data_IF_323542359707
#
_entry.id   IF_323542359707
#
_cell.length_a   1.000
_cell.length_b   1.000
_cell.length_c   1.000
_cell.angle_alpha   90.00
_cell.angle_beta   90.00
_cell.angle_gamma   90.00
#
_symmetry.space_group_name_H-M   'P 1'
#
loop_
_entity.id
_entity.type
_entity.pdbx_description
1 polymer ?
#
# COMPACT_ATOMS: atom_id res chain seq x y z
N UNK A 1 29.86 -44.30 -32.70
CA UNK A 1 29.18 -43.91 -33.33
C UNK A 1 27.71 -42.96 -32.59
N UNK A 2 27.28 -44.29 -32.03
CA UNK A 2 25.60 -43.91 -31.12
C UNK A 2 25.99 -42.98 -30.32
N UNK A 3 26.90 -43.00 -29.10
CA UNK A 3 27.28 -42.53 -28.25
C UNK A 3 26.96 -41.20 -28.12
N UNK A 4 27.60 -40.26 -29.43
CA UNK A 4 27.78 -38.82 -29.36
C UNK A 4 26.74 -38.26 -30.09
N UNK A 5 25.48 -39.13 -30.95
CA UNK A 5 23.90 -38.71 -31.28
C UNK A 5 22.90 -38.41 -29.85
N UNK A 6 23.75 -39.66 -29.11
CA UNK A 6 22.44 -39.83 -27.86
C UNK A 6 22.65 -38.36 -26.88
N UNK A 7 24.09 -37.88 -26.74
CA UNK A 7 24.98 -37.15 -26.28
C UNK A 7 24.11 -35.62 -26.76
N UNK A 8 24.50 -35.38 -27.98
CA UNK A 8 23.79 -34.06 -28.58
C UNK A 8 22.29 -33.88 -28.17
N UNK A 9 21.37 -34.82 -28.46
CA UNK A 9 19.96 -34.95 -28.12
C UNK A 9 19.63 -34.41 -26.73
N UNK A 10 20.19 -35.24 -26.43
CA UNK A 10 20.16 -34.96 -24.56
C UNK A 10 20.11 -33.26 -24.35
N UNK A 11 21.86 -32.67 -24.88
CA UNK A 11 21.83 -31.69 -24.80
C UNK A 11 20.89 -30.49 -25.50
N UNK A 12 21.04 -30.76 -26.67
CA UNK A 12 19.15 -30.39 -27.29
C UNK A 12 17.98 -30.14 -26.35
N UNK A 13 17.70 -31.17 -25.83
CA UNK A 13 16.53 -31.14 -24.84
C UNK A 13 16.98 -30.19 -23.61
N UNK A 14 17.64 -30.09 -23.02
CA UNK A 14 18.06 -29.38 -21.84
C UNK A 14 18.56 -27.88 -22.33
N UNK A 15 18.84 -27.85 -23.44
CA UNK A 15 18.46 -26.54 -24.09
C UNK A 15 17.33 -25.60 -24.18
N UNK A 16 16.43 -26.66 -24.90
CA UNK A 16 15.10 -26.22 -24.75
C UNK A 16 13.93 -25.84 -23.99
N UNK A 17 14.69 -26.77 -22.31
CA UNK A 17 14.01 -26.65 -21.15
C UNK A 17 14.22 -25.50 -20.60
N UNK A 18 15.82 -25.19 -20.53
CA UNK A 18 16.32 -23.84 -20.43
C UNK A 18 15.73 -22.73 -21.03
N UNK A 19 15.48 -22.85 -22.28
CA UNK A 19 14.75 -21.42 -22.67
C UNK A 19 13.58 -21.60 -22.80
N UNK A 20 12.84 -22.47 -21.98
CA UNK A 20 11.90 -22.50 -21.81
C UNK A 20 11.22 -21.64 -20.08
N UNK A 21 12.45 -22.11 -19.54
CA UNK A 21 11.82 -21.67 -17.86
C UNK A 21 12.97 -20.27 -17.98
N UNK A 22 13.66 -19.96 -19.00
CA UNK A 22 13.60 -18.11 -18.94
C UNK A 22 13.48 -17.11 -19.44
N UNK A 23 11.90 -17.85 -20.43
CA UNK A 23 10.81 -17.13 -20.96
C UNK A 23 9.48 -17.16 -19.80
N UNK A 24 9.71 -17.61 -18.35
CA UNK A 24 8.66 -16.77 -17.63
C UNK A 24 8.96 -15.27 -17.64
N UNK A 25 8.51 -14.76 -18.45
CA UNK A 25 8.13 -13.15 -18.16
C UNK A 25 7.51 -13.17 -17.60
N UNK A 26 7.39 -12.70 -16.31
CA UNK A 26 6.33 -12.33 -15.42
C UNK A 26 5.18 -11.87 -16.83
N UNK A 27 3.88 -12.27 -16.59
CA UNK A 27 2.80 -10.97 -17.52
C UNK A 27 3.02 -9.82 -17.13
N UNK A 28 3.47 -9.36 -18.16
CA UNK A 28 3.43 -7.69 -17.90
C UNK A 28 2.14 -7.69 -18.97
N UNK A 29 0.87 -7.54 -17.55
CA UNK A 29 -0.08 -7.51 -18.07
C UNK A 29 -0.79 -5.79 -18.33
N UNK A 30 -0.23 -5.50 -19.33
CA UNK A 30 -0.72 -4.31 -20.27
C UNK A 30 -1.87 -4.26 -20.80
N UNK A 31 -2.82 -4.04 -19.63
CA UNK A 31 -4.26 -3.69 -19.36
C UNK A 31 -4.27 -2.54 -20.11
N UNK A 32 -4.55 -2.37 -21.22
CA UNK A 32 -4.67 -1.06 -22.00
C UNK A 32 -6.34 -1.20 -22.10
N UNK A 33 -6.82 -0.29 -20.52
CA UNK A 33 -8.31 0.23 -20.75
C UNK A 33 -8.43 1.37 -21.22
N UNK A 34 -9.08 1.12 -22.54
CA UNK A 34 -9.22 2.21 -22.75
C UNK A 34 -10.90 2.82 -22.60
N UNK A 35 -11.12 3.64 -21.75
CA UNK A 35 -12.68 4.31 -21.38
C UNK A 35 -12.32 3.91 -19.59
N UNK A 36 -12.07 4.69 -18.96
CA UNK A 36 -12.69 4.41 -17.40
C UNK A 36 -13.03 2.77 -16.99
N UNK A 37 -11.97 2.00 -16.66
CA UNK A 37 -12.43 1.02 -16.29
C UNK A 37 -12.62 1.22 -14.55
N UNK A 38 -13.98 0.56 -13.96
CA UNK A 38 -13.90 0.35 -12.51
C UNK A 38 -14.05 -0.68 -12.05
N UNK A 39 -13.55 -0.85 -10.97
CA UNK A 39 -13.18 -2.35 -10.32
C UNK A 39 -14.23 -2.06 -8.98
N UNK A 40 -14.79 -3.77 -8.58
CA UNK A 40 -15.78 -3.47 -7.15
C UNK A 40 -14.67 -4.55 -6.33
N UNK A 41 -14.73 -4.14 -5.28
CA UNK A 41 -14.28 -4.80 -4.10
C UNK A 41 -12.68 -5.40 -4.20
N UNK A 42 -12.21 -4.40 -4.85
CA UNK A 42 -10.85 -4.66 -4.93
C UNK A 42 -9.64 -4.89 -3.13
N UNK A 43 -8.73 -5.57 -3.52
CA UNK A 43 -8.03 -5.90 -2.79
C UNK A 43 -6.42 -5.67 -3.36
N UNK A 44 -5.61 -5.01 -2.79
CA UNK A 44 -4.17 -4.95 -2.79
C UNK A 44 -3.39 -5.64 -1.50
N UNK A 45 -2.44 -6.17 -1.58
CA UNK A 45 -1.87 -7.12 -0.75
C UNK A 45 -0.17 -6.85 -0.58
N UNK A 46 0.55 -6.20 0.16
CA UNK A 46 1.74 -6.17 -0.03
C UNK A 46 2.63 -7.20 0.82
N UNK A 47 3.47 -8.02 0.39
CA UNK A 47 3.99 -9.18 0.71
C UNK A 47 5.49 -8.90 0.87
N UNK A 48 6.19 -8.96 1.74
CA UNK A 48 7.54 -9.20 1.67
C UNK A 48 8.59 -10.25 2.82
N UNK A 49 8.95 -10.98 2.05
CA UNK A 49 9.41 -12.85 2.79
C UNK A 49 8.80 -13.11 3.22
N UNK A 50 7.40 -13.45 1.92
CA UNK A 50 6.07 -14.46 2.38
C UNK A 50 4.84 -13.72 3.83
N UNK A 51 6.15 -12.81 4.58
CA UNK A 51 4.78 -11.86 5.50
C UNK A 51 3.97 -10.62 4.97
N UNK A 52 2.90 -10.52 4.93
CA UNK A 52 2.15 -9.28 4.82
C UNK A 52 2.52 -8.38 5.65
N UNK A 53 2.62 -7.20 5.01
CA UNK A 53 3.21 -6.04 5.36
C UNK A 53 2.00 -4.67 5.39
N UNK A 54 1.05 -4.73 4.46
CA UNK A 54 -0.23 -4.40 4.57
C UNK A 54 -0.98 -5.07 3.46
N UNK A 55 -2.36 -4.31 3.80
CA UNK A 55 -3.40 -5.11 2.93
C UNK A 55 -4.23 -3.46 2.64
N UNK A 56 -4.80 -3.26 1.82
CA UNK A 56 -6.09 -1.79 0.96
C UNK A 56 -6.48 -2.67 0.64
N UNK A 57 -7.84 -2.56 1.19
CA UNK A 57 -9.31 -2.98 0.54
C UNK A 57 -10.19 -1.58 0.03
N UNK A 58 -10.64 -1.70 -0.70
CA UNK A 58 -11.72 -0.83 -1.48
C UNK A 58 -12.82 -1.14 -2.13
N UNK A 59 -13.75 -0.43 -1.98
CA UNK A 59 -15.33 -1.05 -2.57
C UNK A 59 -15.41 -0.65 -4.03
N UNK A 60 -15.02 0.13 -4.35
CA UNK A 60 -14.94 0.48 -5.59
C UNK A 60 -13.72 1.36 -6.10
N UNK A 61 -12.96 1.08 -7.16
CA UNK A 61 -11.96 1.53 -7.90
C UNK A 61 -11.63 2.01 -9.30
N UNK A 62 -11.64 3.26 -10.02
CA UNK A 62 -11.48 4.30 -11.06
C UNK A 62 -10.17 4.18 -11.16
N UNK A 63 -10.04 3.49 -12.53
CA UNK A 63 -8.54 3.72 -13.21
C UNK A 63 -8.17 4.80 -14.15
N UNK A 64 -6.99 5.76 -14.12
CA UNK A 64 -6.98 6.96 -15.15
C UNK A 64 -6.85 5.94 -16.23
N UNK A 65 -6.80 6.80 -17.38
CA UNK A 65 -6.15 6.74 -18.41
C UNK A 65 -5.02 6.09 -18.89
N UNK A 66 -4.08 6.42 -18.15
CA UNK A 66 -2.81 5.41 -17.80
C UNK A 66 -2.59 4.46 -17.19
N UNK A 67 -3.51 4.07 -16.45
CA UNK A 67 -3.95 2.18 -15.44
C UNK A 67 -2.72 2.89 -14.82
N UNK A 68 -1.71 3.74 -14.65
CA UNK A 68 -0.78 3.97 -13.27
C UNK A 68 -1.34 4.55 -12.02
N UNK A 69 -2.80 5.04 -11.78
CA UNK A 69 -3.35 5.52 -10.69
C UNK A 69 -4.85 4.98 -11.04
N UNK A 70 -5.00 4.92 -9.54
CA UNK A 70 -6.67 4.61 -9.65
C UNK A 70 -7.05 5.24 -8.39
N UNK A 71 -8.61 6.27 -8.27
CA UNK A 71 -9.00 6.79 -7.76
C UNK A 71 -9.87 5.65 -6.92
N UNK A 72 -9.92 5.55 -5.52
CA UNK A 72 -10.61 4.80 -4.36
C UNK A 72 -11.32 5.38 -3.49
N UNK A 73 -13.00 4.03 -3.16
CA UNK A 73 -13.58 4.71 -2.73
C UNK A 73 -13.95 3.79 -1.64
N UNK A 74 -14.48 4.67 -0.61
CA UNK A 74 -14.26 3.69 0.94
C UNK A 74 -12.97 2.38 1.64
N UNK A 75 -12.03 3.09 1.30
CA UNK A 75 -10.64 3.17 1.65
C UNK A 75 -10.83 2.49 3.30
N UNK A 76 -9.93 0.58 3.10
CA UNK A 76 -9.89 0.78 4.66
C UNK A 76 -8.03 0.06 4.54
N UNK A 77 -7.36 0.33 5.12
CA UNK A 77 -6.10 0.24 4.92
C UNK A 77 -5.54 -0.46 6.19
N UNK A 78 -4.85 -2.02 6.39
CA UNK A 78 -4.43 -2.67 7.46
C UNK A 78 -2.92 -2.88 7.68
N UNK A 79 -2.20 -2.42 8.95
CA UNK A 79 -0.70 -2.84 8.77
C UNK A 79 -0.85 -3.38 9.77
N UNK A 80 -0.47 -4.88 9.91
CA UNK A 80 -0.47 -5.70 10.96
C UNK A 80 0.43 -6.02 11.90
N UNK A 81 1.55 -5.79 11.60
CA UNK A 81 3.18 -5.36 12.19
C UNK A 81 2.26 -3.99 13.20
N UNK A 82 1.83 -3.11 13.38
CA UNK A 82 1.32 -1.94 14.38
C UNK A 82 -0.03 -2.22 14.55
N UNK A 83 -0.56 -3.31 14.68
CA UNK A 83 -2.05 -3.32 14.65
C UNK A 83 -2.99 -2.09 14.25
N UNK A 84 -2.42 -1.12 12.84
CA UNK A 84 -3.48 0.12 12.73
C UNK A 84 -3.99 -0.08 12.03
N UNK A 85 -5.07 0.11 12.01
CA UNK A 85 -6.03 -0.34 10.76
C UNK A 85 -6.84 1.51 10.45
N UNK A 86 -6.49 2.26 9.07
CA UNK A 86 -6.88 3.20 8.34
C UNK A 86 -8.07 3.31 7.70
N UNK A 87 -9.16 4.13 7.89
CA UNK A 87 -10.09 4.33 7.30
C UNK A 87 -9.85 5.41 5.96
N UNK A 88 -10.67 5.76 5.23
CA UNK A 88 -10.87 7.09 4.67
C UNK A 88 -12.26 6.70 3.57
N UNK A 89 -13.04 7.60 3.22
CA UNK A 89 -13.99 7.98 2.82
C UNK A 89 -13.68 7.54 0.87
N UNK A 90 -11.82 8.47 0.73
CA UNK A 90 -11.79 8.57 -0.97
C UNK A 90 -10.07 8.66 -0.91
N UNK A 91 -9.43 8.36 -1.75
CA UNK A 91 -8.43 8.61 -1.86
C UNK A 91 -7.75 8.07 -3.20
N UNK A 92 -5.81 8.47 -3.56
CA UNK A 92 -5.26 7.93 -4.68
C UNK A 92 -4.69 7.17 -4.73
N UNK A 93 -4.71 5.81 -5.48
CA UNK A 93 -3.57 4.82 -5.23
C UNK A 93 -2.36 5.12 -6.26
N UNK A 94 -1.58 5.48 -6.57
CA UNK A 94 -0.34 5.44 -7.52
C UNK A 94 0.83 4.26 -7.75
N UNK A 95 0.34 3.18 -8.32
CA UNK A 95 0.59 2.05 -8.63
C UNK A 95 2.41 2.51 -9.01
N UNK A 96 2.50 3.23 -9.73
CA UNK A 96 4.19 3.48 -10.14
C UNK A 96 5.00 4.29 -8.79
N UNK A 97 4.44 5.11 -8.18
CA UNK A 97 4.90 5.58 -6.82
C UNK A 97 4.60 4.59 -5.23
N UNK A 98 4.10 3.84 -5.93
CA UNK A 98 3.62 2.91 -4.62
C UNK A 98 3.52 4.31 -3.50
N UNK A 99 2.30 4.76 -3.59
CA UNK A 99 1.95 5.36 -2.79
C UNK A 99 0.48 5.69 -2.52
N UNK A 100 -0.22 6.02 -1.18
CA UNK A 100 -1.61 6.09 -0.77
C UNK A 100 -1.65 7.60 -1.16
N UNK A 101 -2.63 8.50 -1.35
CA UNK A 101 -3.17 9.78 -0.44
C UNK A 101 -4.65 9.94 -0.38
N UNK A 102 -5.10 10.39 0.27
CA UNK A 102 -6.35 10.74 0.78
C UNK A 102 -6.20 12.55 1.11
N UNK A 103 -7.26 12.90 0.51
CA UNK A 103 -7.05 14.66 0.31
C UNK A 103 -8.81 14.92 1.58
N UNK A 104 -8.85 13.77 2.13
CA UNK A 104 -10.06 13.78 2.79
C UNK A 104 -10.11 13.03 4.26
N UNK A 105 -10.79 13.43 5.42
CA UNK A 105 -10.67 13.31 6.59
C UNK A 105 -10.39 11.33 6.60
N UNK A 106 -9.21 11.41 7.59
CA UNK A 106 -8.92 9.64 7.54
C UNK A 106 -8.92 9.39 9.13
N UNK A 107 -9.31 8.32 9.47
CA UNK A 107 -9.31 8.10 10.66
C UNK A 107 -8.42 6.66 10.39
N UNK A 108 -7.58 6.58 11.92
CA UNK A 108 -7.01 5.80 12.10
C UNK A 108 -6.76 5.14 13.28
N UNK A 109 -6.96 3.84 13.42
CA UNK A 109 -7.08 2.63 15.11
C UNK A 109 -5.78 2.06 15.01
N UNK A 110 -5.46 2.55 16.44
CA UNK A 110 -4.20 1.31 16.75
C UNK A 110 -4.86 0.68 18.31
N UNK A 111 -3.89 0.19 18.69
CA UNK A 111 -4.38 -0.57 19.82
C UNK A 111 -5.29 0.12 21.16
N UNK A 112 -4.15 1.22 21.15
CA UNK A 112 -4.45 1.80 22.45
C UNK A 112 -4.58 3.24 22.16
N UNK A 113 -4.92 3.62 20.67
CA UNK A 113 -5.12 5.20 20.28
C UNK A 113 -5.72 5.17 18.79
N UNK A 114 -6.41 6.57 18.96
CA UNK A 114 -7.38 6.43 18.04
C UNK A 114 -6.54 7.93 17.25
N UNK A 115 -6.67 8.28 15.72
CA UNK A 115 -6.02 9.56 15.13
C UNK A 115 -7.12 9.50 14.01
N UNK A 116 -7.38 11.31 14.02
CA UNK A 116 -8.28 11.49 13.08
C UNK A 116 -7.34 12.91 12.28
N UNK A 117 -7.12 12.60 10.94
CA UNK A 117 -6.33 13.64 10.21
C UNK A 117 -7.48 14.34 9.13
N UNK A 118 -6.26 15.72 8.84
CA UNK A 118 -7.83 16.20 7.57
C UNK A 118 -7.41 15.44 6.14
N UNK A 119 -6.06 15.01 5.81
CA UNK A 119 -5.64 14.06 5.10
C UNK A 119 -4.89 13.40 5.67
N UNK A 120 -3.89 12.41 4.43
CA UNK A 120 -2.73 11.36 4.77
C UNK A 120 -2.61 11.23 3.34
N UNK A 121 -0.90 10.94 3.36
CA UNK A 121 0.17 10.62 2.59
C UNK A 121 0.80 9.47 2.80
N UNK A 122 0.78 8.14 2.35
CA UNK A 122 1.22 6.95 2.78
C UNK A 122 2.64 6.28 1.81
N UNK A 123 3.96 6.56 1.95
CA UNK A 123 4.69 5.80 0.37
C UNK A 123 4.80 4.23 1.00
N UNK A 124 4.33 3.64 0.20
CA UNK A 124 4.11 2.01 0.83
C UNK A 124 5.50 1.33 0.67
N UNK A 125 6.46 1.98 0.11
CA UNK A 125 7.98 1.49 -0.06
C UNK A 125 8.54 1.35 1.28
N UNK A 126 8.70 3.00 1.97
CA UNK A 126 9.34 3.14 2.89
C UNK A 126 7.76 2.47 4.11
N UNK A 127 6.98 2.71 4.46
CA UNK A 127 5.61 2.69 5.17
C UNK A 127 5.78 3.70 6.38
N UNK A 128 5.78 4.95 5.35
CA UNK A 128 6.10 6.41 5.90
C UNK A 128 4.65 6.94 6.09
N UNK A 129 3.65 7.54 6.75
CA UNK A 129 2.57 8.20 6.92
C UNK A 129 2.77 9.36 7.07
N UNK A 130 2.54 10.40 6.96
CA UNK A 130 2.34 11.96 6.90
C UNK A 130 0.99 12.47 6.39
N UNK A 131 0.87 13.93 6.96
CA UNK A 131 -0.36 14.80 7.11
C UNK A 131 0.27 15.47 7.65
N UNK A 132 -0.17 16.92 6.69
CA UNK A 132 -0.31 18.27 6.43
C UNK A 132 -1.07 19.29 7.47
N UNK A 133 -2.31 18.93 7.50
CA UNK A 133 -3.78 19.13 8.37
C UNK A 133 -3.13 18.95 9.44
N UNK A 134 -4.77 19.55 9.99
CA UNK A 134 -4.98 19.18 11.62
C UNK A 134 -4.71 17.19 11.89
N UNK A 135 -4.62 17.59 12.83
CA UNK A 135 -4.53 16.06 13.29
C UNK A 135 -4.94 15.86 14.87
N UNK A 136 -5.66 14.87 15.35
CA UNK A 136 -5.91 14.80 16.45
C UNK A 136 -5.60 13.34 16.92
N UNK A 137 -4.85 12.91 17.82
CA UNK A 137 -4.42 11.87 18.70
C UNK A 137 -5.72 11.35 19.83
N UNK A 138 -6.35 10.59 20.13
CA UNK A 138 -6.97 10.41 20.96
C UNK A 138 -6.12 8.92 22.19
N UNK A 139 -5.77 8.70 22.94
CA UNK A 139 -4.92 7.49 23.53
C UNK A 139 -5.68 7.77 25.00
N UNK A 140 -5.28 6.42 25.75
CA UNK A 140 -5.65 5.85 26.67
C UNK A 140 -5.44 6.78 27.92
N UNK A 141 -6.03 7.89 28.30
CA UNK A 141 -5.99 8.77 29.24
C UNK A 141 -5.21 10.26 28.99
N UNK A 142 -5.12 10.35 27.38
CA UNK A 142 -4.20 11.63 26.74
C UNK A 142 -5.02 11.82 25.36
N UNK A 143 -5.22 13.04 25.25
CA UNK A 143 -5.01 13.76 23.91
C UNK A 143 -4.37 14.66 23.97
N UNK A 144 -3.78 14.72 21.85
CA UNK A 144 -2.98 15.74 21.49
C UNK A 144 -3.76 16.13 19.99
N UNK A 145 -3.49 17.46 19.79
CA UNK A 145 -3.87 18.07 19.26
C UNK A 145 -2.70 18.65 18.51
N UNK A 146 -2.68 19.31 17.04
CA UNK A 146 -1.78 20.14 16.06
C UNK A 146 -1.90 20.02 14.90
N UNK A 147 -0.74 20.42 13.69
CA UNK A 147 -0.80 20.45 13.01
C UNK A 147 0.86 19.67 12.42
N UNK A 148 0.28 19.09 11.34
CA UNK A 148 1.21 18.11 10.54
C UNK A 148 1.84 16.67 11.59
N UNK A 149 1.83 15.83 10.77
CA UNK A 149 2.21 14.45 10.96
C UNK A 149 2.98 13.97 10.49
N UNK A 150 3.83 12.49 11.28
CA UNK A 150 4.54 12.10 10.61
C UNK A 150 4.41 10.49 11.62
N UNK A 151 4.60 9.73 10.53
CA UNK A 151 4.46 8.17 11.75
C UNK A 151 5.32 7.48 10.19
N UNK A 152 5.88 6.00 11.19
CA UNK A 152 7.05 5.21 10.42
C UNK A 152 6.96 4.24 10.95
N UNK A 153 8.65 3.32 10.60
CA UNK A 153 8.41 2.40 10.98
C UNK A 153 8.81 2.00 12.44
N UNK A 154 9.29 3.09 13.35
CA UNK A 154 9.31 2.96 14.18
C UNK A 154 7.57 3.84 15.22
N UNK A 155 7.91 2.67 16.27
CA UNK A 155 5.94 3.16 16.98
C UNK A 155 6.31 4.81 17.41
N UNK A 156 6.65 5.63 16.78
CA UNK A 156 6.68 7.16 17.15
C UNK A 156 5.56 7.79 16.66
N UNK A 157 5.03 8.62 16.39
CA UNK A 157 4.22 10.06 16.07
C UNK A 157 4.70 11.05 16.36
N UNK A 158 5.28 11.68 15.36
CA UNK A 158 5.79 13.15 15.63
C UNK A 158 4.80 14.56 14.80
N UNK A 159 4.76 14.85 15.92
CA UNK A 159 3.16 16.16 15.06
C UNK A 159 4.05 17.06 15.52
N UNK A 160 4.09 18.59 14.67
CA UNK A 160 5.09 19.11 14.37
C UNK A 160 4.91 20.62 14.48
N UNK A 161 3.56 21.00 14.49
CA UNK A 161 3.29 22.24 15.12
C UNK A 161 2.24 22.37 15.75
N UNK A 162 1.76 23.79 16.65
CA UNK A 162 0.40 24.10 17.34
C UNK A 162 0.20 22.58 18.43
N UNK A 163 1.23 22.37 18.95
CA UNK A 163 0.79 21.22 19.28
C UNK A 163 -0.01 21.45 21.04
N UNK A 164 -0.90 21.04 20.96
CA UNK A 164 -1.45 20.79 22.81
C UNK A 164 -2.07 19.12 23.29
N UNK A 165 -1.26 19.33 24.41
CA UNK A 165 -1.59 17.70 24.99
C UNK A 165 -2.36 18.22 26.14
N UNK A 166 -3.39 17.27 26.38
CA UNK A 166 -4.23 17.13 27.42
C UNK A 166 -4.55 15.84 28.07
N UNK A 167 -3.97 15.81 29.44
CA UNK A 167 -4.11 14.39 30.42
C UNK A 167 -4.92 14.56 31.12
N UNK A 168 -5.51 13.12 31.19
CA UNK A 168 -7.22 13.09 31.75
C UNK A 168 -6.32 12.44 33.04
N UNK A 169 -6.57 12.22 34.18
CA UNK A 169 -6.28 11.61 35.09
C UNK A 169 -7.25 10.86 35.81
#
# INVERSE_FOLDING_TARGET
MKKGVLASLVCALLFGIFSLVRTGSEPDTDVRVHGGSFLEDITIVQKKKGLTVWTLKSEKAVFGDSGKRAELQTVRLAIPQNNLMLFADSGTYDFSQKSFSADTAVEAEGQDYRITADSLDLDVSSAVIRSEGRVHLVGKGFSLEGEGMKAGKEPRVKIFRDVKAIFQN
#
